data_IF_650555125655
#
_entry.id   IF_650555125655
#
_cell.length_a   1.000
_cell.length_b   1.000
_cell.length_c   1.000
_cell.angle_alpha   90.00
_cell.angle_beta   90.00
_cell.angle_gamma   90.00
#
_symmetry.space_group_name_H-M   'P 1'
#
loop_
_entity.id
_entity.type
_entity.pdbx_description
1 polymer ?
#
# COMPACT_ATOMS: atom_id res chain seq x y z
N UNK A 1 10.94 47.87 51.73
CA UNK A 1 11.48 46.45 51.13
C UNK A 1 9.75 46.11 50.40
N UNK A 2 10.37 46.56 48.93
CA UNK A 2 8.42 47.09 48.48
C UNK A 2 7.94 45.35 47.91
N UNK A 3 7.48 44.82 47.66
CA UNK A 3 6.34 43.86 47.25
C UNK A 3 6.14 44.20 46.02
N UNK A 4 6.31 45.10 44.90
CA UNK A 4 6.73 45.42 43.72
C UNK A 4 7.72 44.46 42.95
N UNK A 5 9.03 44.12 43.82
CA UNK A 5 9.95 43.69 43.26
C UNK A 5 9.59 42.20 43.21
N UNK A 6 8.90 41.62 44.40
CA UNK A 6 8.94 40.08 43.92
C UNK A 6 7.47 40.02 42.98
N UNK A 7 6.54 40.73 42.87
CA UNK A 7 5.71 40.62 41.55
C UNK A 7 6.73 40.65 40.27
N UNK A 8 7.45 41.83 40.00
CA UNK A 8 8.35 41.67 38.89
C UNK A 8 9.26 40.02 39.00
N UNK A 9 9.76 39.84 39.36
CA UNK A 9 10.51 38.62 39.86
C UNK A 9 9.91 37.12 39.52
N UNK A 10 8.83 37.35 40.11
CA UNK A 10 7.34 35.90 39.80
C UNK A 10 6.97 36.32 38.16
N UNK A 11 6.84 37.54 37.44
CA UNK A 11 6.29 37.65 36.26
C UNK A 11 7.94 37.33 35.19
N UNK A 12 9.18 37.41 36.00
CA UNK A 12 10.16 37.18 34.90
C UNK A 12 10.26 36.04 35.12
N UNK A 13 9.71 34.85 36.09
CA UNK A 13 9.67 33.57 36.25
C UNK A 13 8.97 33.11 36.09
N UNK A 14 7.48 33.62 35.08
CA UNK A 14 6.44 32.67 34.60
C UNK A 14 6.48 32.98 33.53
N UNK A 15 7.69 33.70 32.58
CA UNK A 15 8.03 33.84 31.13
C UNK A 15 9.00 32.81 30.84
N UNK A 16 9.00 32.24 31.44
CA UNK A 16 9.24 30.95 30.38
C UNK A 16 8.73 30.87 29.77
N UNK A 17 8.80 31.43 28.40
CA UNK A 17 8.28 31.09 27.44
C UNK A 17 7.99 29.48 26.68
N UNK A 18 7.18 29.31 27.10
CA UNK A 18 6.59 27.90 26.27
C UNK A 18 5.96 28.33 25.02
N UNK A 19 7.13 28.66 24.22
CA UNK A 19 7.34 28.57 22.98
C UNK A 19 6.57 27.34 22.27
N UNK A 20 5.64 27.51 21.87
CA UNK A 20 4.91 26.53 21.25
C UNK A 20 5.80 25.98 19.97
N UNK A 21 6.37 24.93 19.99
CA UNK A 21 7.64 24.23 18.92
C UNK A 21 6.72 24.05 17.72
N UNK A 22 7.27 24.67 16.92
CA UNK A 22 6.79 24.60 15.70
C UNK A 22 7.66 23.77 14.88
N UNK A 23 6.73 22.85 13.92
CA UNK A 23 7.25 21.69 13.33
C UNK A 23 6.61 22.23 11.79
N UNK A 24 7.64 21.99 10.50
CA UNK A 24 7.32 21.99 9.31
C UNK A 24 7.09 20.74 8.58
N UNK A 25 5.75 20.28 8.31
CA UNK A 25 5.39 19.05 7.32
C UNK A 25 6.30 19.49 6.04
N UNK A 26 6.84 18.34 5.46
CA UNK A 26 7.12 18.43 3.91
C UNK A 26 6.25 17.39 3.34
N UNK A 27 5.85 17.37 2.48
CA UNK A 27 5.11 16.42 1.76
C UNK A 27 4.72 16.86 0.29
N UNK A 28 4.58 15.94 -0.37
CA UNK A 28 4.74 15.80 -2.15
C UNK A 28 3.19 16.12 -2.63
N UNK A 29 2.79 17.03 -3.34
CA UNK A 29 1.59 17.43 -3.88
C UNK A 29 1.46 16.04 -4.78
N UNK A 30 0.27 15.85 -5.87
CA UNK A 30 0.54 15.44 -7.04
C UNK A 30 1.16 15.44 -7.74
N UNK A 31 1.79 14.75 -8.51
CA UNK A 31 2.46 14.95 -9.74
C UNK A 31 1.37 15.42 -11.02
N UNK A 32 1.77 16.10 -11.88
CA UNK A 32 0.65 16.65 -13.08
C UNK A 32 0.69 15.24 -13.69
N UNK A 33 1.45 14.38 -14.12
CA UNK A 33 1.07 12.68 -14.43
C UNK A 33 1.65 12.01 -13.35
N UNK A 34 0.76 10.84 -13.00
CA UNK A 34 1.43 9.41 -12.60
C UNK A 34 1.75 8.69 -13.67
N UNK A 35 3.02 8.06 -13.17
CA UNK A 35 3.95 7.14 -13.99
C UNK A 35 4.07 5.65 -12.94
N UNK A 36 3.48 4.57 -13.53
CA UNK A 36 3.87 3.62 -12.35
C UNK A 36 5.52 3.53 -12.71
N UNK A 37 5.92 2.60 -11.51
CA UNK A 37 7.17 2.69 -11.21
C UNK A 37 8.15 3.49 -11.18
N UNK A 38 7.46 4.99 -11.40
CA UNK A 38 8.36 6.16 -11.27
C UNK A 38 7.88 6.88 -10.37
N UNK A 39 6.54 7.88 -10.36
CA UNK A 39 5.71 8.58 -9.34
C UNK A 39 5.27 7.11 -8.02
N UNK A 40 5.03 6.40 -8.73
CA UNK A 40 3.92 5.87 -8.12
C UNK A 40 4.29 3.84 -7.87
N UNK A 41 3.69 3.32 -7.25
CA UNK A 41 3.66 1.52 -7.53
C UNK A 41 2.86 0.99 -6.91
N UNK A 42 2.41 0.12 -6.71
CA UNK A 42 1.19 -0.73 -6.17
C UNK A 42 1.77 -2.45 -5.79
N UNK A 43 1.09 -2.68 -4.71
CA UNK A 43 0.92 -4.61 -4.43
C UNK A 43 0.39 -5.14 -5.30
N UNK A 44 0.41 -6.57 -5.53
CA UNK A 44 -0.24 -7.07 -6.86
C UNK A 44 -0.65 -8.90 -6.27
N UNK A 45 -0.41 -8.86 -5.39
CA UNK A 45 -0.89 -10.27 -4.69
C UNK A 45 -2.37 -10.47 -4.39
N UNK A 46 -3.02 -9.64 -4.40
CA UNK A 46 -4.37 -9.99 -3.84
C UNK A 46 -5.28 -8.79 -4.69
N UNK A 47 -6.37 -9.77 -5.40
CA UNK A 47 -7.12 -8.75 -6.83
C UNK A 47 -8.46 -9.66 -6.99
N UNK A 48 -9.40 -9.43 -7.81
CA UNK A 48 -10.29 -9.72 -7.88
C UNK A 48 -10.43 -10.72 -9.32
N UNK A 49 -11.12 -12.05 -9.09
CA UNK A 49 -11.24 -12.66 -10.02
C UNK A 49 -12.34 -13.57 -10.26
N UNK A 50 -12.53 -13.73 -11.81
CA UNK A 50 -13.79 -14.56 -12.08
C UNK A 50 -13.11 -16.46 -12.15
N UNK A 51 -13.85 -17.24 -11.31
CA UNK A 51 -13.96 -18.31 -10.99
C UNK A 51 -15.70 -19.22 -11.34
N UNK A 52 -15.01 -20.26 -12.19
CA UNK A 52 -16.39 -21.04 -12.81
C UNK A 52 -15.83 -22.20 -11.18
N UNK A 53 -16.88 -22.38 -10.86
CA UNK A 53 -17.32 -23.23 -9.60
C UNK A 53 -16.90 -24.32 -9.56
N UNK A 54 -16.91 -25.07 -10.51
CA UNK A 54 -16.14 -26.45 -10.74
C UNK A 54 -14.80 -26.18 -10.44
N UNK A 55 -13.97 -25.11 -10.47
CA UNK A 55 -12.54 -25.15 -10.32
C UNK A 55 -12.29 -24.50 -8.55
N UNK A 56 -13.24 -24.59 -7.81
CA UNK A 56 -13.65 -24.41 -6.75
C UNK A 56 -14.10 -25.60 -5.51
N UNK A 57 -14.87 -26.56 -6.82
CA UNK A 57 -15.02 -27.53 -6.02
C UNK A 57 -13.24 -28.75 -6.03
N UNK A 58 -13.05 -29.16 -5.07
CA UNK A 58 -11.99 -30.60 -5.00
C UNK A 58 -12.67 -31.66 -5.43
N UNK A 59 -13.92 -31.39 -6.00
CA UNK A 59 -14.69 -33.02 -6.53
C UNK A 59 -15.05 -32.45 -8.35
N UNK A 60 -14.45 -31.30 -8.61
CA UNK A 60 -14.97 -30.90 -9.91
C UNK A 60 -16.67 -30.65 -10.09
N UNK A 61 -17.29 -30.40 -8.75
CA UNK A 61 -18.50 -30.92 -8.99
C UNK A 61 -19.32 -29.45 -8.92
N UNK A 62 -20.57 -28.62 -9.55
CA UNK A 62 -21.28 -27.73 -9.35
C UNK A 62 -22.45 -27.76 -8.79
N UNK A 63 -22.73 -28.06 -7.50
CA UNK A 63 -23.61 -28.25 -6.27
C UNK A 63 -23.88 -27.35 -5.33
N UNK A 64 -23.32 -26.35 -5.65
CA UNK A 64 -23.07 -25.25 -4.10
C UNK A 64 -23.80 -23.84 -4.63
N UNK A 65 -23.06 -22.81 -3.94
CA UNK A 65 -23.36 -21.40 -4.46
C UNK A 65 -21.62 -20.66 -4.21
N UNK A 66 -21.70 -19.47 -4.83
CA UNK A 66 -20.41 -19.34 -5.15
C UNK A 66 -19.87 -18.53 -3.17
N UNK A 67 -21.00 -18.16 -2.49
CA UNK A 67 -21.16 -18.23 -1.38
C UNK A 67 -20.68 -19.34 -0.29
N UNK A 68 -20.86 -20.08 -0.71
CA UNK A 68 -20.12 -21.62 -0.39
C UNK A 68 -18.41 -22.11 0.01
N UNK A 69 -18.14 -21.39 -0.87
CA UNK A 69 -16.33 -21.48 -1.09
C UNK A 69 -16.23 -19.78 -0.52
N UNK A 70 -15.94 -19.64 0.79
CA UNK A 70 -15.88 -18.62 1.65
C UNK A 70 -14.17 -18.55 2.12
N UNK A 71 -13.40 -19.75 1.79
CA UNK A 71 -12.05 -20.04 1.74
C UNK A 71 -11.73 -21.02 1.29
N UNK A 72 -11.17 -21.28 -0.11
CA UNK A 72 -10.64 -22.56 -0.72
C UNK A 72 -9.17 -22.55 -1.60
N UNK A 73 -9.02 -23.44 -2.52
CA UNK A 73 -8.30 -22.98 -3.01
C UNK A 73 -8.14 -23.18 -4.74
N UNK A 74 -7.85 -23.24 -5.71
CA UNK A 74 -7.64 -23.23 -7.27
C UNK A 74 -7.55 -25.25 -7.27
N UNK A 75 -8.95 -25.29 -7.86
CA UNK A 75 -8.95 -27.62 -8.40
C UNK A 75 -8.86 -27.47 -9.85
N UNK A 76 -7.78 -28.35 -10.09
CA UNK A 76 -7.52 -28.50 -11.57
C UNK A 76 -8.45 -29.34 -11.92
N UNK A 77 -9.31 -29.22 -12.98
CA UNK A 77 -10.08 -30.85 -13.41
C UNK A 77 -9.91 -30.60 -14.96
N UNK A 78 -8.86 -32.06 -15.34
CA UNK A 78 -8.57 -32.23 -16.77
C UNK A 78 -9.79 -32.46 -17.70
N UNK A 79 -11.06 -32.84 -17.03
CA UNK A 79 -12.21 -33.22 -18.21
C UNK A 79 -12.87 -32.18 -18.73
N UNK A 80 -12.41 -30.77 -18.08
CA UNK A 80 -12.98 -29.60 -18.64
C UNK A 80 -11.88 -28.59 -19.73
N UNK A 81 -10.91 -29.14 -19.61
CA UNK A 81 -9.68 -27.91 -19.75
C UNK A 81 -9.33 -27.98 -21.48
N UNK A 82 -9.94 -27.01 -21.80
CA UNK A 82 -10.08 -27.06 -23.85
C UNK A 82 -9.37 -25.77 -24.02
N UNK A 83 -9.61 -24.25 -22.95
CA UNK A 83 -9.01 -23.45 -23.06
C UNK A 83 -7.84 -22.77 -22.68
N UNK A 84 -6.93 -22.38 -23.06
CA UNK A 84 -5.40 -21.37 -22.88
C UNK A 84 -6.01 -20.76 -21.89
N UNK A 85 -7.22 -19.99 -21.69
CA UNK A 85 -7.52 -19.31 -21.39
C UNK A 85 -7.92 -19.54 -19.02
N UNK A 86 -7.76 -20.65 -18.99
CA UNK A 86 -8.13 -21.42 -17.83
C UNK A 86 -7.11 -21.69 -17.43
N UNK A 87 -5.87 -21.63 -18.12
CA UNK A 87 -4.69 -21.76 -17.68
C UNK A 87 -4.04 -20.13 -17.45
N UNK A 88 -4.59 -19.27 -17.50
CA UNK A 88 -4.09 -17.93 -17.18
C UNK A 88 -5.26 -17.23 -16.24
N UNK A 89 -6.11 -18.06 -15.48
CA UNK A 89 -6.77 -17.87 -14.48
C UNK A 89 -6.44 -18.90 -12.76
N UNK A 90 -5.06 -18.99 -13.13
CA UNK A 90 -4.77 -19.94 -11.91
C UNK A 90 -4.22 -19.57 -10.82
N UNK A 91 -4.90 -19.60 -9.39
CA UNK A 91 -4.74 -18.86 -8.44
C UNK A 91 -4.02 -19.64 -7.71
N UNK A 92 -2.35 -19.25 -7.58
CA UNK A 92 -1.39 -19.72 -6.80
C UNK A 92 -1.63 -20.00 -5.25
N UNK A 93 -2.65 -19.15 -5.10
CA UNK A 93 -2.63 -19.38 -2.98
C UNK A 93 -4.00 -19.29 -3.06
N UNK A 94 -4.50 -18.43 -1.64
CA UNK A 94 -6.47 -18.96 -1.70
C UNK A 94 -7.29 -18.42 -2.42
N UNK A 95 -8.47 -18.71 -2.61
CA UNK A 95 -9.36 -18.21 -2.99
C UNK A 95 -10.19 -18.07 -1.62
N UNK A 96 -10.49 -16.66 -1.47
CA UNK A 96 -11.37 -15.93 -0.55
C UNK A 96 -12.69 -15.19 -0.91
N UNK A 97 -13.59 -15.23 -0.19
CA UNK A 97 -14.75 -14.53 -0.23
C UNK A 97 -15.66 -13.92 -1.61
N UNK A 98 -15.80 -15.88 -2.27
CA UNK A 98 -16.41 -15.33 -3.58
C UNK A 98 -18.11 -15.35 -3.12
N UNK A 99 -18.48 -15.32 -4.23
CA UNK A 99 -19.91 -14.54 -4.01
C UNK A 99 -20.30 -14.51 -5.88
N UNK A 100 -21.72 -15.02 -5.54
CA UNK A 100 -22.48 -14.96 -7.08
C UNK A 100 -22.58 -13.51 -7.43
N UNK A 101 -22.42 -13.72 -8.91
CA UNK A 101 -22.25 -12.59 -9.99
C UNK A 101 -23.96 -12.00 -9.83
N UNK A 102 -24.41 -11.00 -9.38
CA UNK A 102 -25.61 -10.95 -9.56
C UNK A 102 -25.32 -9.19 -9.65
N UNK A 103 -26.40 -8.63 -10.58
CA UNK A 103 -26.47 -7.29 -10.63
C UNK A 103 -25.80 -6.27 -11.61
N UNK A 104 -24.77 -7.44 -12.61
CA UNK A 104 -24.04 -6.54 -13.07
C UNK A 104 -23.58 -6.97 -14.79
N UNK A 105 -24.26 -6.12 -15.33
CA UNK A 105 -24.46 -6.01 -16.67
C UNK A 105 -23.36 -5.04 -17.27
N UNK A 106 -22.40 -5.64 -17.63
CA UNK A 106 -21.20 -5.42 -18.21
C UNK A 106 -20.60 -6.78 -19.61
N UNK A 107 -20.01 -6.09 -20.52
CA UNK A 107 -19.73 -7.08 -20.97
C UNK A 107 -17.52 -7.09 -20.65
N UNK A 108 -17.09 -8.03 -20.32
CA UNK A 108 -15.76 -8.38 -19.58
C UNK A 108 -15.06 -8.88 -21.22
N UNK A 109 -14.12 -8.13 -21.91
CA UNK A 109 -13.16 -8.51 -22.99
C UNK A 109 -12.12 -9.02 -22.43
N UNK A 110 -11.17 -10.17 -22.09
CA UNK A 110 -9.96 -9.95 -21.71
C UNK A 110 -8.68 -9.38 -22.79
N UNK A 111 -7.68 -8.67 -21.76
CA UNK A 111 -6.32 -8.54 -23.10
C UNK A 111 -5.51 -9.44 -22.20
N UNK A 112 -4.58 -10.15 -23.35
CA UNK A 112 -3.85 -11.82 -22.97
C UNK A 112 -2.52 -10.77 -22.50
N UNK A 113 -1.88 -9.48 -23.01
CA UNK A 113 -1.14 -8.63 -22.60
C UNK A 113 -1.05 -8.38 -21.59
N UNK A 114 -1.53 -8.12 -20.35
CA UNK A 114 -1.31 -8.13 -19.17
C UNK A 114 -2.55 -8.97 -18.28
N UNK A 115 -3.65 -9.44 -18.93
CA UNK A 115 -4.64 -10.41 -17.90
C UNK A 115 -5.47 -9.39 -17.21
N UNK A 116 -5.40 -8.34 -17.97
CA UNK A 116 -6.66 -7.28 -17.30
C UNK A 116 -7.77 -7.42 -17.75
N UNK A 117 -8.72 -7.62 -17.50
CA UNK A 117 -10.31 -7.15 -18.14
C UNK A 117 -10.19 -5.98 -18.11
N UNK A 118 -10.89 -5.59 -19.54
CA UNK A 118 -11.07 -4.70 -19.62
C UNK A 118 -13.30 -5.20 -20.04
N UNK A 119 -13.64 -4.01 -19.24
CA UNK A 119 -14.96 -3.92 -19.23
C UNK A 119 -15.85 -3.32 -19.45
N UNK A 120 -16.86 -2.98 -20.46
CA UNK A 120 -17.79 -2.00 -21.29
C UNK A 120 -19.48 -2.49 -20.41
N UNK A 121 -19.77 -1.44 -19.86
CA UNK A 121 -21.08 -1.97 -18.86
C UNK A 121 -22.21 -1.38 -20.21
N UNK A 122 -22.90 -2.29 -20.36
CA UNK A 122 -23.95 -2.44 -21.48
C UNK A 122 -25.03 -1.32 -21.09
N UNK A 123 -25.21 -0.54 -21.66
CA UNK A 123 -26.52 0.81 -21.52
C UNK A 123 -27.97 0.82 -21.89
N UNK A 124 -28.26 -0.50 -22.25
CA UNK A 124 -29.85 -1.06 -22.95
C UNK A 124 -29.72 -2.70 -22.42
N UNK A 125 -30.71 -3.02 -22.01
CA UNK A 125 -31.08 -4.80 -21.51
C UNK A 125 -30.52 -4.85 -20.71
N UNK A 126 -31.53 -5.85 -19.76
CA UNK A 126 -31.76 -6.57 -18.88
C UNK A 126 -30.86 -7.95 -18.91
N UNK A 127 -29.91 -8.11 -20.09
CA UNK A 127 -28.94 -9.52 -20.13
C UNK A 127 -27.64 -9.46 -19.87
N UNK A 128 -27.29 -10.36 -18.79
CA UNK A 128 -26.15 -10.43 -18.41
C UNK A 128 -25.11 -11.34 -19.35
N UNK A 129 -24.29 -10.58 -20.39
CA UNK A 129 -23.67 -11.02 -21.07
C UNK A 129 -21.86 -10.53 -20.93
N UNK A 130 -21.19 -11.22 -20.70
CA UNK A 130 -19.48 -11.01 -20.41
C UNK A 130 -19.09 -11.98 -21.69
N UNK A 131 -18.95 -10.98 -22.62
CA UNK A 131 -18.55 -11.36 -24.06
C UNK A 131 -16.76 -11.77 -23.85
N UNK A 132 -16.19 -12.66 -24.00
CA UNK A 132 -14.84 -12.42 -24.49
C UNK A 132 -14.64 -12.45 -26.06
N UNK A 133 -13.49 -11.82 -26.05
CA UNK A 133 -13.47 -10.94 -27.57
C UNK A 133 -11.82 -12.22 -27.82
N UNK A 134 -12.09 -13.26 -28.10
CA UNK A 134 -9.90 -13.48 -28.53
C UNK A 134 -9.48 -13.03 -29.93
N UNK A 135 -8.83 -12.31 -30.08
CA UNK A 135 -8.31 -12.12 -31.38
C UNK A 135 -6.90 -13.21 -31.69
N UNK A 136 -7.31 -13.99 -32.52
CA UNK A 136 -6.16 -15.04 -33.14
C UNK A 136 -5.90 -14.86 -34.28
N UNK A 137 -3.99 -14.56 -34.21
CA UNK A 137 -3.30 -14.19 -35.21
C UNK A 137 -3.37 -15.49 -35.76
N UNK A 138 -4.20 -16.13 -36.99
CA UNK A 138 -4.13 -17.32 -37.76
C UNK A 138 -3.42 -16.72 -39.55
N UNK A 139 -2.58 -17.34 -39.53
CA UNK A 139 -1.85 -16.73 -40.69
C UNK A 139 -2.72 -16.94 -42.07
N UNK A 140 -3.62 -17.67 -42.02
CA UNK A 140 -4.22 -18.35 -43.19
C UNK A 140 -5.49 -18.21 -43.80
N UNK A 141 -6.29 -17.14 -42.65
CA UNK A 141 -7.78 -17.21 -42.64
C UNK A 141 -7.64 -15.54 -41.95
N UNK A 142 -8.51 -14.80 -43.00
CA UNK A 142 -9.05 -13.07 -42.73
C UNK A 142 -9.41 -13.26 -41.06
N UNK A 143 -8.80 -12.07 -40.56
CA UNK A 143 -9.60 -11.97 -39.03
C UNK A 143 -10.75 -12.29 -38.63
N UNK A 144 -10.50 -13.55 -37.52
CA UNK A 144 -11.63 -14.46 -37.53
C UNK A 144 -11.94 -14.16 -35.56
N UNK A 145 -12.82 -13.51 -35.33
CA UNK A 145 -13.13 -12.58 -33.80
C UNK A 145 -13.48 -14.24 -33.18
N UNK A 146 -12.94 -15.31 -32.53
CA UNK A 146 -13.83 -16.00 -31.43
C UNK A 146 -14.48 -15.32 -30.62
N UNK A 147 -15.90 -14.76 -31.01
CA UNK A 147 -16.20 -14.25 -29.55
C UNK A 147 -16.95 -15.97 -28.54
N UNK A 148 -16.40 -16.37 -27.08
CA UNK A 148 -16.53 -17.50 -25.89
C UNK A 148 -17.46 -16.46 -25.23
N UNK A 149 -19.11 -16.87 -25.33
CA UNK A 149 -19.59 -16.25 -24.45
C UNK A 149 -18.93 -17.22 -22.63
N UNK A 150 -18.00 -16.24 -22.11
CA UNK A 150 -18.08 -16.87 -20.51
C UNK A 150 -19.42 -16.85 -20.02
N UNK A 151 -20.50 -16.81 -20.10
CA UNK A 151 -21.88 -16.66 -19.73
C UNK A 151 -23.30 -17.25 -20.34
N UNK A 152 -23.69 -18.26 -19.88
CA UNK A 152 -25.25 -18.25 -19.69
C UNK A 152 -25.76 -18.82 -18.57
N UNK A 153 -26.66 -17.49 -17.49
CA UNK A 153 -27.55 -18.05 -16.97
C UNK A 153 -28.67 -18.90 -18.04
N UNK A 154 -28.85 -20.29 -17.67
CA UNK A 154 -29.79 -21.09 -18.58
C UNK A 154 -30.15 -21.34 -16.80
N UNK A 155 -32.17 -21.39 -17.18
CA UNK A 155 -32.67 -22.37 -15.75
C UNK A 155 -31.71 -23.99 -15.58
N UNK A 156 -31.71 -23.89 -14.04
CA UNK A 156 -31.15 -25.08 -13.90
C UNK A 156 -32.10 -26.47 -14.57
N UNK A 157 -31.77 -27.05 -15.95
CA UNK A 157 -32.68 -28.26 -16.25
C UNK A 157 -31.91 -28.67 -16.82
N UNK A 158 -30.34 -28.83 -17.31
CA UNK A 158 -29.82 -29.57 -18.03
C UNK A 158 -28.35 -29.47 -17.17
N UNK A 159 -27.97 -31.14 -17.13
CA UNK A 159 -27.15 -31.42 -16.39
C UNK A 159 -25.60 -30.55 -17.50
N UNK A 160 -24.33 -30.03 -16.74
CA UNK A 160 -23.62 -29.42 -16.94
C UNK A 160 -23.27 -27.83 -17.28
N UNK A 161 -23.22 -26.99 -16.47
CA UNK A 161 -22.94 -25.74 -16.23
C UNK A 161 -23.00 -25.17 -15.00
N UNK A 162 -21.58 -24.84 -15.12
CA UNK A 162 -21.45 -23.86 -13.63
C UNK A 162 -21.74 -22.56 -13.53
N UNK A 163 -22.21 -22.26 -12.13
CA UNK A 163 -22.04 -20.69 -12.23
C UNK A 163 -20.93 -20.55 -11.99
N UNK A 164 -20.74 -18.73 -12.38
CA UNK A 164 -19.35 -17.89 -12.38
C UNK A 164 -18.85 -17.41 -10.60
N UNK A 165 -18.31 -17.39 -10.40
CA UNK A 165 -17.82 -16.84 -9.15
C UNK A 165 -17.39 -15.56 -9.33
N UNK A 166 -17.63 -14.41 -8.62
CA UNK A 166 -16.43 -13.56 -8.39
C UNK A 166 -15.84 -13.99 -6.80
N UNK A 167 -14.50 -13.74 -6.68
CA UNK A 167 -13.87 -13.92 -5.71
C UNK A 167 -12.33 -13.01 -5.29
N UNK A 168 -11.73 -13.34 -4.47
CA UNK A 168 -10.50 -12.39 -4.50
C UNK A 168 -9.23 -13.70 -4.63
N UNK A 169 -8.24 -14.46 -5.22
CA UNK A 169 -7.04 -14.51 -5.21
C UNK A 169 -6.05 -14.07 -4.43
N UNK A 170 -5.91 -14.78 -3.38
CA UNK A 170 -4.62 -14.03 -2.95
C UNK A 170 -3.37 -14.79 -2.68
N UNK A 171 -2.77 -14.22 -4.26
CA UNK A 171 -1.57 -15.01 -5.01
C UNK A 171 -0.30 -15.10 -4.10
N UNK A 172 -0.77 -15.87 -2.67
CA UNK A 172 0.84 -15.73 -1.85
C UNK A 172 1.99 -16.56 -2.60
N UNK A 173 1.62 -17.34 -3.45
CA UNK A 173 2.92 -18.23 -3.91
C UNK A 173 3.47 -18.48 -5.22
N UNK A 174 2.47 -17.00 -5.57
CA UNK A 174 3.19 -16.32 -7.34
C UNK A 174 4.46 -16.15 -6.77
N UNK A 175 5.28 -16.17 -7.64
CA UNK A 175 7.05 -15.30 -7.59
C UNK A 175 6.88 -14.29 -8.65
N UNK A 176 5.65 -13.52 -8.96
CA UNK A 176 5.98 -12.56 -10.00
C UNK A 176 5.14 -11.30 -8.89
N UNK A 177 4.77 -11.64 -7.37
CA UNK A 177 3.33 -10.67 -6.38
C UNK A 177 4.61 -10.24 -6.02
N UNK A 178 4.27 -8.75 -6.48
CA UNK A 178 4.53 -7.85 -5.12
C UNK A 178 3.74 -7.34 -4.20
N UNK A 179 4.12 -8.21 -2.65
CA UNK A 179 3.53 -8.65 -1.68
C UNK A 179 4.44 -7.90 -0.19
N UNK A 180 5.57 -7.85 -1.12
CA UNK A 180 6.53 -7.54 0.57
C UNK A 180 7.20 -6.23 1.24
N UNK A 181 7.24 -5.90 1.96
CA UNK A 181 7.98 -4.72 2.63
C UNK A 181 9.21 -5.20 3.14
N UNK A 182 9.98 -4.75 2.40
CA UNK A 182 11.22 -5.07 3.41
C UNK A 182 11.51 -4.58 4.67
N UNK A 183 11.58 -5.65 5.87
CA UNK A 183 11.79 -4.72 7.35
C UNK A 183 13.39 -4.63 7.85
N UNK A 184 14.15 -4.88 7.03
CA UNK A 184 15.93 -4.35 7.43
C UNK A 184 15.68 -2.58 7.33
N UNK A 185 16.23 -2.71 8.42
CA UNK A 185 16.43 -1.11 9.14
C UNK A 185 17.67 -0.42 8.14
N UNK A 186 17.31 0.49 7.95
CA UNK A 186 17.85 1.47 6.97
C UNK A 186 18.44 2.23 7.54
N UNK A 187 20.02 2.85 7.47
CA UNK A 187 21.02 3.59 8.53
C UNK A 187 21.76 4.72 7.84
N UNK A 188 21.94 5.69 8.22
CA UNK A 188 22.69 7.04 7.55
C UNK A 188 24.50 6.20 8.30
N UNK A 189 25.47 7.11 7.40
CA UNK A 189 26.66 6.36 8.12
C UNK A 189 27.07 7.32 9.20
N UNK A 190 26.16 7.07 10.48
CA UNK A 190 26.23 7.58 11.80
C UNK A 190 27.70 7.77 12.53
N UNK A 191 28.50 6.75 12.04
CA UNK A 191 30.11 7.02 12.60
C UNK A 191 30.87 7.93 11.63
N UNK A 192 30.91 8.12 10.52
CA UNK A 192 30.90 8.80 10.02
C UNK A 192 30.04 10.24 10.03
N UNK A 193 28.99 10.65 10.79
CA UNK A 193 28.31 11.86 11.14
C UNK A 193 27.44 12.21 10.54
N UNK A 194 26.94 11.33 9.34
CA UNK A 194 25.88 11.45 8.66
C UNK A 194 24.37 11.22 9.30
N UNK A 195 23.74 12.00 8.80
CA UNK A 195 21.80 11.92 9.29
C UNK A 195 21.10 11.97 8.43
N UNK A 196 19.54 11.76 7.77
CA UNK A 196 18.97 11.54 7.20
C UNK A 196 18.65 13.42 6.99
N UNK A 197 18.24 12.99 5.27
CA UNK A 197 17.92 14.83 4.78
C UNK A 197 16.51 14.30 3.95
N UNK A 198 16.25 13.35 3.79
CA UNK A 198 15.22 12.94 2.95
C UNK A 198 14.58 11.27 2.86
N UNK A 199 13.45 11.22 2.13
CA UNK A 199 13.02 9.80 2.84
C UNK A 199 12.03 9.71 0.94
N UNK A 200 12.01 8.28 0.34
CA UNK A 200 11.10 7.66 -0.50
C UNK A 200 10.83 6.19 -0.31
N UNK A 201 9.70 5.90 -0.80
CA UNK A 201 9.24 4.90 -1.32
C UNK A 201 9.73 3.88 -2.81
N UNK A 202 10.41 2.65 -2.51
CA UNK A 202 10.29 2.41 -4.28
C UNK A 202 10.24 0.42 -4.15
N UNK A 203 9.86 0.21 -5.37
CA UNK A 203 9.66 -1.41 -5.44
C UNK A 203 11.31 -1.69 -5.70
N UNK A 204 12.05 -2.86 -5.27
CA UNK A 204 13.00 -3.56 -5.51
C UNK A 204 13.01 -4.48 -5.72
N UNK A 205 13.22 -5.47 -6.36
CA UNK A 205 13.26 -6.80 -6.23
C UNK A 205 12.30 -7.55 -5.80
N UNK A 206 10.96 -7.10 -6.63
CA UNK A 206 9.40 -6.99 -5.80
C UNK A 206 8.94 -6.76 -4.68
N UNK A 207 9.83 -5.99 -4.31
CA UNK A 207 9.75 -5.67 -2.35
C UNK A 207 9.50 -3.95 -2.50
N UNK A 208 8.57 -3.78 -1.70
CA UNK A 208 8.69 -2.21 -1.36
C UNK A 208 9.76 -1.88 -0.11
N UNK A 209 10.71 -1.14 -0.72
CA UNK A 209 11.46 -0.27 0.38
C UNK A 209 11.90 1.27 0.38
N UNK A 210 12.50 1.15 1.74
CA UNK A 210 12.62 2.53 2.31
C UNK A 210 13.98 2.88 1.44
N UNK A 211 14.30 4.17 0.76
CA UNK A 211 15.37 4.60 0.67
C UNK A 211 15.61 5.83 1.36
N UNK A 212 16.85 6.57 1.60
CA UNK A 212 17.09 7.52 2.48
C UNK A 212 18.10 8.14 1.61
N UNK A 213 17.77 10.01 1.34
CA UNK A 213 19.02 10.72 1.55
C UNK A 213 20.00 11.33 2.89
N UNK A 214 20.88 11.26 2.79
CA UNK A 214 21.79 11.30 3.56
C UNK A 214 22.90 12.70 3.36
N UNK A 215 23.36 12.94 4.62
CA UNK A 215 24.38 14.09 4.70
C UNK A 215 24.95 14.68 5.68
N UNK A 216 26.48 14.94 5.69
CA UNK A 216 27.18 14.86 6.42
C UNK A 216 27.05 16.42 7.66
N UNK A 217 26.43 15.78 8.81
CA UNK A 217 26.33 17.06 9.89
C UNK A 217 27.46 17.53 10.28
N UNK A 218 27.48 18.64 10.59
CA UNK A 218 29.00 19.69 10.61
C UNK A 218 28.17 20.67 11.71
N UNK A 219 28.73 20.89 13.14
CA UNK A 219 28.20 21.94 13.89
C UNK A 219 26.73 22.34 13.20
N UNK A 220 25.28 21.33 13.27
CA UNK A 220 24.33 21.62 13.38
C UNK A 220 23.58 22.05 11.45
N UNK A 221 24.55 21.96 10.91
CA UNK A 221 24.25 22.07 9.58
C UNK A 221 24.76 20.72 8.82
N UNK A 222 23.99 20.64 7.44
CA UNK A 222 24.24 19.52 6.71
C UNK A 222 25.23 20.31 5.71
N UNK A 223 26.84 19.75 5.40
CA UNK A 223 27.67 20.02 4.39
C UNK A 223 26.96 19.66 3.04
N UNK A 224 26.50 20.57 2.39
CA UNK A 224 25.38 20.40 1.19
C UNK A 224 26.39 19.20 -0.37
N UNK A 225 28.11 19.31 -0.35
CA UNK A 225 28.62 18.43 -0.97
C UNK A 225 28.25 17.21 -0.37
N UNK A 226 28.07 16.53 0.20
CA UNK A 226 27.70 15.38 0.76
C UNK A 226 26.79 14.56 0.64
N UNK A 227 25.72 15.30 0.03
CA UNK A 227 24.13 14.59 -0.25
C UNK A 227 24.38 13.81 -0.99
N UNK A 228 23.78 12.54 -0.48
CA UNK A 228 23.53 11.69 -1.40
C UNK A 228 22.61 10.82 -1.36
N UNK A 229 22.01 10.02 -1.86
CA UNK A 229 20.68 8.67 -1.43
C UNK A 229 21.83 7.54 -0.93
N UNK A 230 21.45 7.01 0.13
CA UNK A 230 21.84 5.64 0.85
C UNK A 230 20.75 4.66 -0.14
N UNK A 231 21.14 3.46 -0.69
CA UNK A 231 20.45 2.53 -1.59
C UNK A 231 20.81 1.16 -1.09
N UNK A 232 19.57 0.66 -0.48
CA UNK A 232 19.98 -1.39 -0.23
C UNK A 232 19.04 -2.10 -1.51
N UNK A 233 20.05 -2.15 -2.19
CA UNK A 233 19.17 -3.28 -3.44
C UNK A 233 18.86 -4.23 -3.25
N UNK A 234 18.73 -4.83 -2.11
CA UNK A 234 18.69 -6.29 -1.15
C UNK A 234 17.86 -6.55 -0.26
N UNK A 235 17.09 -7.09 0.63
CA UNK A 235 16.54 -7.62 1.98
C UNK A 235 17.10 -8.76 2.56
N UNK A 236 17.14 -8.59 3.92
CA UNK A 236 17.22 -9.87 4.66
C UNK A 236 16.28 -10.45 5.16
N UNK A 237 15.16 -9.45 5.30
CA UNK A 237 13.95 -9.92 6.43
C UNK A 237 12.72 -9.28 5.37
N UNK A 238 11.98 -10.09 4.79
CA UNK A 238 10.92 -9.56 4.07
C UNK A 238 9.99 -9.44 4.87
N UNK A 239 8.98 -8.68 4.92
CA UNK A 239 7.78 -8.84 5.85
C UNK A 239 6.58 -9.22 3.97
N UNK A 240 6.41 -10.50 4.42
CA UNK A 240 5.15 -11.10 3.52
C UNK A 240 3.89 -10.64 3.64
N UNK A 241 2.96 -10.01 3.21
CA UNK A 241 1.46 -9.61 3.21
C UNK A 241 0.60 -10.75 2.34
N UNK A 242 -0.22 -10.88 2.85
CA UNK A 242 -1.71 -11.85 2.19
C UNK A 242 -2.98 -11.24 3.08
N UNK A 243 -4.09 -12.11 2.36
CA UNK A 243 -5.18 -11.36 2.79
C UNK A 243 -5.44 -11.49 4.26
N UNK A 244 -5.26 -11.58 5.18
CA UNK A 244 -5.39 -11.86 7.02
C UNK A 244 -4.56 -10.53 7.07
N UNK A 245 -3.04 -10.59 7.05
CA UNK A 245 -2.06 -9.33 7.43
C UNK A 245 -1.74 -8.44 5.92
N UNK A 246 -2.60 -7.67 5.89
CA UNK A 246 -2.96 -6.01 4.90
C UNK A 246 -3.14 -5.33 5.26
N UNK A 247 -2.70 -4.82 6.61
CA UNK A 247 -2.77 -3.44 7.37
C UNK A 247 -1.22 -2.60 6.98
N UNK A 248 -1.89 -0.87 7.73
CA UNK A 248 -0.57 -0.13 7.39
C UNK A 248 -1.12 0.73 8.30
N UNK A 249 -0.34 0.89 9.93
CA UNK A 249 -0.21 1.62 10.53
C UNK A 249 0.15 3.35 10.24
N UNK A 250 -0.86 4.43 10.02
CA UNK A 250 -0.51 5.79 10.01
C UNK A 250 0.30 6.27 11.08
N UNK A 251 1.18 6.41 11.06
CA UNK A 251 1.90 6.89 12.31
C UNK A 251 2.81 7.99 11.75
N UNK A 252 2.76 9.02 12.74
CA UNK A 252 3.98 9.88 13.09
C UNK A 252 4.74 9.96 13.90
N UNK A 253 6.00 9.97 13.11
CA UNK A 253 6.91 9.60 14.84
C UNK A 253 8.14 11.17 14.91
N UNK A 254 7.85 11.36 15.75
CA UNK A 254 8.35 12.94 16.01
C UNK A 254 9.39 12.25 17.26
N UNK A 255 11.05 12.87 16.69
CA UNK A 255 12.28 12.93 17.93
C UNK A 255 12.00 13.64 18.55
N UNK A 256 12.53 13.32 20.15
CA UNK A 256 13.02 14.59 21.02
C UNK A 256 13.87 15.72 20.58
N UNK A 257 13.61 17.15 21.56
CA UNK A 257 14.21 18.37 20.81
C UNK A 257 15.80 18.17 20.54
N UNK A 258 16.83 17.35 21.31
CA UNK A 258 18.33 16.80 21.30
C UNK A 258 18.45 15.47 20.08
N UNK A 259 17.30 14.93 19.54
CA UNK A 259 17.62 14.34 18.50
C UNK A 259 17.22 14.80 17.09
N UNK A 260 18.13 13.92 16.24
CA UNK A 260 17.81 13.89 14.73
C UNK A 260 17.76 12.79 14.17
N UNK A 261 17.22 12.40 13.33
CA UNK A 261 16.88 10.63 12.36
C UNK A 261 18.14 10.59 11.70
N UNK A 262 18.30 9.18 11.97
CA UNK A 262 19.13 8.28 11.56
C UNK A 262 19.55 7.62 11.33
N UNK A 263 18.27 6.81 11.48
CA UNK A 263 17.25 5.21 10.72
C UNK A 263 16.26 5.70 10.71
N UNK A 264 15.71 4.60 9.65
CA UNK A 264 14.07 4.06 9.85
C UNK A 264 14.23 2.75 9.18
N UNK A 265 12.95 2.04 9.36
CA UNK A 265 12.63 0.80 9.58
C UNK A 265 11.16 0.56 9.10
N UNK A 266 10.28 -0.45 8.63
CA UNK A 266 8.98 -1.04 8.68
C UNK A 266 9.00 -2.13 10.08
N UNK A 267 8.12 -2.26 10.63
CA UNK A 267 7.79 -2.85 11.52
C UNK A 267 6.82 -3.87 10.83
N UNK A 268 6.72 -5.29 11.71
CA UNK A 268 5.31 -5.82 11.55
C UNK A 268 5.41 -6.28 12.73
N UNK A 269 3.70 -5.71 13.47
CA UNK A 269 3.39 -6.22 14.48
C UNK A 269 2.53 -8.00 14.15
N UNK A 270 2.51 -8.82 14.80
CA UNK A 270 1.36 -9.75 14.54
C UNK A 270 0.56 -9.48 15.75
N UNK A 271 -0.25 -9.80 16.59
CA UNK A 271 -0.97 -9.70 17.22
C UNK A 271 -1.04 -10.78 18.12
N UNK A 272 -0.57 -11.32 19.09
CA UNK A 272 -0.89 -12.49 20.29
C UNK A 272 -2.57 -12.78 19.96
N UNK A 273 -2.84 -12.14 20.03
CA UNK A 273 -4.38 -12.82 20.26
C UNK A 273 -5.10 -13.02 18.80
N UNK A 274 -5.43 -14.08 18.31
CA UNK A 274 -5.97 -14.28 17.32
C UNK A 274 -7.55 -13.93 17.60
N UNK A 275 -8.11 -13.20 16.53
CA UNK A 275 -9.29 -12.41 16.35
C UNK A 275 -10.02 -13.49 15.34
N UNK A 276 -10.81 -14.29 15.83
CA UNK A 276 -11.49 -15.06 15.07
C UNK A 276 -10.63 -16.80 14.56
N UNK A 277 -9.47 -16.80 15.11
CA UNK A 277 -8.73 -17.78 14.61
C UNK A 277 -7.37 -17.04 13.86
N UNK A 278 -7.70 -15.49 13.41
CA UNK A 278 -6.65 -14.84 12.85
C UNK A 278 -5.70 -13.83 13.61
N UNK A 279 -4.61 -14.19 13.69
CA UNK A 279 -3.52 -12.82 13.73
C UNK A 279 -3.86 -11.69 12.83
N UNK A 280 -4.42 -10.66 12.99
CA UNK A 280 -4.60 -9.56 11.78
C UNK A 280 -3.07 -8.78 11.85
N UNK A 281 -1.97 -9.28 11.05
CA UNK A 281 -0.52 -8.74 11.52
C UNK A 281 -0.85 -6.90 10.67
N UNK A 282 -0.11 -6.24 11.50
CA UNK A 282 -0.14 -4.55 10.90
C UNK A 282 1.33 -4.20 10.44
N UNK A 283 1.58 -3.74 9.45
CA UNK A 283 2.63 -2.75 9.37
C UNK A 283 2.85 -1.49 9.83
N UNK A 284 4.15 -1.06 10.78
CA UNK A 284 4.12 0.05 11.10
C UNK A 284 5.63 0.74 10.94
N UNK A 285 5.87 2.28 10.85
CA UNK A 285 7.11 2.59 10.62
C UNK A 285 7.86 2.54 11.74
N UNK A 286 8.87 2.66 12.02
CA UNK A 286 10.27 2.59 12.96
C UNK A 286 11.03 3.41 12.67
N UNK A 287 11.66 4.25 13.84
CA UNK A 287 13.06 5.54 13.07
C UNK A 287 13.91 4.93 14.30
N UNK A 288 15.13 5.30 14.48
CA UNK A 288 16.40 5.44 14.61
C UNK A 288 16.72 6.95 15.18
N UNK A 289 16.29 7.83 16.32
CA UNK A 289 17.41 9.18 16.49
C UNK A 289 18.65 9.10 17.50
N UNK A 290 19.46 9.69 16.93
CA UNK A 290 20.81 9.85 17.67
C UNK A 290 21.00 11.07 18.27
N UNK A 291 21.63 11.65 19.08
CA UNK A 291 21.70 13.02 19.69
C UNK A 291 22.42 13.82 19.71
N UNK A 292 22.27 14.93 18.86
CA UNK A 292 22.97 15.85 18.68
C UNK A 292 23.98 16.65 20.17
N UNK A 293 25.33 17.07 19.99
CA UNK A 293 25.47 17.82 21.38
C UNK A 293 25.67 19.25 21.38
N UNK A 294 26.24 19.53 22.37
CA UNK A 294 26.36 21.39 22.35
C UNK A 294 27.07 21.58 21.38
N UNK A 295 27.99 20.96 20.69
CA UNK A 295 28.68 22.21 19.57
C UNK A 295 27.71 21.45 18.00
N UNK A 296 26.76 20.59 18.26
CA UNK A 296 25.74 20.64 16.96
C UNK A 296 26.31 19.49 15.71
N UNK A 297 27.23 18.64 16.54
CA UNK A 297 27.58 17.28 15.64
C UNK A 297 26.82 16.12 16.94
N UNK A 298 26.84 15.01 16.18
CA UNK A 298 26.51 13.88 16.38
C UNK A 298 26.96 13.22 17.66
N UNK A 299 26.15 12.97 18.94
CA UNK A 299 27.03 11.75 19.35
C UNK A 299 26.48 10.54 19.50
N UNK A 300 27.17 9.71 18.59
CA UNK A 300 27.02 8.34 17.87
C UNK A 300 27.20 7.32 19.34
N UNK A 301 27.53 7.42 20.05
CA UNK A 301 27.19 6.58 21.22
C UNK A 301 25.59 6.73 21.74
N UNK A 302 24.86 8.01 21.95
CA UNK A 302 23.67 7.75 22.18
C UNK A 302 22.77 7.63 21.00
N UNK A 303 21.97 6.34 20.69
CA UNK A 303 21.40 6.53 19.65
C UNK A 303 19.82 5.67 20.39
N UNK A 304 18.69 5.89 19.89
CA UNK A 304 17.31 5.43 20.29
C UNK A 304 16.77 4.74 19.29
N UNK A 305 16.23 3.60 19.56
CA UNK A 305 15.24 3.11 18.84
C UNK A 305 13.70 3.58 18.98
N UNK A 306 13.21 4.34 17.86
CA UNK A 306 11.54 4.82 18.37
C UNK A 306 10.27 3.91 17.59
N UNK A 307 9.22 3.71 17.81
CA UNK A 307 8.35 2.87 17.09
C UNK A 307 7.09 2.87 18.20
N UNK A 308 5.86 3.05 17.20
CA UNK A 308 4.58 3.48 17.96
C UNK A 308 3.93 2.11 17.66
N UNK A 309 3.81 1.38 18.11
CA UNK A 309 3.14 -0.05 18.47
C UNK A 309 1.75 0.08 18.73
N UNK A 310 1.07 1.02 20.36
CA UNK A 310 0.54 0.76 21.04
C UNK A 310 -0.69 1.59 20.77
N UNK A 311 -2.02 0.96 21.14
CA UNK A 311 -2.85 2.76 20.93
C UNK A 311 -4.10 2.06 20.30
N UNK A 312 -5.19 2.19 20.32
CA UNK A 312 -6.57 2.20 19.97
C UNK A 312 -7.00 2.72 18.86
N UNK A 313 -6.57 2.38 17.63
CA UNK A 313 -6.52 2.80 16.27
C UNK A 313 -8.26 2.43 15.27
N UNK A 314 -8.71 3.00 14.74
CA UNK A 314 -9.57 2.95 13.82
C UNK A 314 -8.95 2.64 12.50
N UNK A 315 -9.55 1.93 11.99
CA UNK A 315 -9.56 1.10 10.18
C UNK A 315 -10.12 2.48 9.56
N UNK A 316 -9.30 3.10 8.95
CA UNK A 316 -9.83 4.41 7.28
C UNK A 316 -10.14 3.45 6.38
N UNK A 317 -11.43 3.74 6.22
CA UNK A 317 -12.39 2.81 4.93
C UNK A 317 -12.10 3.58 3.74
N UNK A 318 -11.81 2.57 2.76
CA UNK A 318 -11.59 3.32 1.09
C UNK A 318 -12.42 2.29 0.14
N UNK A 319 -14.19 3.59 0.35
CA UNK A 319 -15.31 3.36 -0.02
C UNK A 319 -15.59 3.22 -1.44
N UNK A 320 -16.19 2.44 -2.28
CA UNK A 320 -16.54 2.99 -3.71
C UNK A 320 -15.15 3.25 -4.54
N UNK A 321 -14.15 2.89 -4.75
CA UNK A 321 -13.09 4.08 -5.06
C UNK A 321 -12.99 3.02 -6.23
N UNK A 322 -12.71 3.97 -7.44
CA UNK A 322 -12.09 3.67 -8.89
C UNK A 322 -10.79 3.37 -8.49
N UNK A 323 -9.96 3.12 -9.47
CA UNK A 323 -8.68 3.07 -10.28
C UNK A 323 -8.16 4.56 -10.53
N UNK A 324 -8.36 5.37 -10.52
CA UNK A 324 -8.27 6.70 -10.87
C UNK A 324 -7.39 7.50 -10.29
N UNK A 325 -5.98 7.82 -11.04
CA UNK A 325 -4.92 8.13 -9.91
C UNK A 325 -5.20 9.75 -9.47
N UNK A 326 -5.45 9.97 -10.96
CA UNK A 326 -5.33 11.53 -10.58
C UNK A 326 -7.14 12.24 -9.90
N UNK A 327 -7.73 12.44 -8.84
CA UNK A 327 -8.54 13.29 -8.73
C UNK A 327 -8.57 14.69 -9.18
N UNK A 328 -9.49 15.70 -9.86
CA UNK A 328 -9.43 16.52 -10.46
C UNK A 328 -8.97 17.86 -9.60
N UNK A 329 -8.97 17.49 -8.31
CA UNK A 329 -8.68 18.94 -7.76
C UNK A 329 -7.31 18.44 -6.55
N UNK A 330 -6.53 17.18 -7.06
CA UNK A 330 -5.77 16.85 -6.44
C UNK A 330 -6.12 15.78 -5.04
N UNK A 331 -5.25 15.40 -4.47
CA UNK A 331 -5.70 14.46 -3.61
C UNK A 331 -4.98 15.53 -1.99
N UNK A 332 -5.74 14.92 -0.97
CA UNK A 332 -6.04 15.55 0.20
C UNK A 332 -5.20 14.43 1.60
N UNK A 333 -4.56 14.64 2.51
CA UNK A 333 -4.50 13.92 3.47
C UNK A 333 -5.87 13.90 4.31
N UNK A 334 -5.90 12.40 4.38
CA UNK A 334 -7.38 12.01 5.21
C UNK A 334 -7.37 11.70 6.26
N UNK A 335 -6.04 10.73 6.47
CA UNK A 335 -5.48 10.56 8.02
C UNK A 335 -5.51 10.97 9.46
N UNK A 336 -5.46 10.43 10.03
CA UNK A 336 -5.43 11.51 11.16
C UNK A 336 -3.53 10.76 12.24
N UNK A 337 -3.26 10.99 12.13
CA UNK A 337 -1.65 10.17 12.40
C UNK A 337 -1.90 9.64 13.72
N UNK A 338 -1.28 8.04 14.17
CA UNK A 338 -0.93 7.62 15.84
C UNK A 338 -3.12 7.14 15.70
N UNK A 339 -3.92 7.87 14.52
CA UNK A 339 -5.34 7.14 15.10
C UNK A 339 -5.51 6.39 14.22
N UNK A 340 -5.84 6.51 12.68
CA UNK A 340 -5.87 5.61 11.80
C UNK A 340 -4.80 4.66 11.20
N UNK A 341 -5.73 3.19 10.87
CA UNK A 341 -4.82 2.31 9.65
C UNK A 341 -5.27 1.79 8.84
N UNK A 342 -4.68 1.39 8.10
CA UNK A 342 -5.35 1.40 6.61
C UNK A 342 -5.15 -0.20 6.21
N UNK A 343 -6.42 -0.75 5.67
CA UNK A 343 -6.13 -2.42 4.56
C UNK A 343 -5.93 -1.79 3.63
N UNK A 344 -4.90 -2.30 3.08
CA UNK A 344 -4.74 -2.68 1.53
C UNK A 344 -5.92 -3.77 1.07
N UNK A 345 -6.57 -3.31 -0.23
CA UNK A 345 -7.83 -3.96 -0.30
C UNK A 345 -7.97 -4.02 -1.54
N UNK A 346 -8.64 -4.59 -2.77
CA UNK A 346 -8.78 -4.73 -4.10
C UNK A 346 -10.00 -3.62 -4.64
N UNK A 347 -9.47 -2.73 -5.83
CA UNK A 347 -10.51 -2.01 -5.78
C UNK A 347 -12.36 -2.06 -6.07
N UNK A 348 -12.83 -1.31 -6.64
CA UNK A 348 -14.24 -1.76 -6.28
C UNK A 348 -14.33 -2.75 -7.38
N UNK A 349 -15.49 -3.84 -7.00
CA UNK A 349 -15.99 -4.43 -8.30
C UNK A 349 -16.30 -4.18 -9.96
N UNK A 350 -17.28 -3.11 -9.32
CA UNK A 350 -18.38 -2.31 -10.23
C UNK A 350 -17.20 -1.39 -11.49
N UNK A 351 -16.43 -0.94 -10.37
CA UNK A 351 -15.55 0.24 -11.49
C UNK A 351 -14.15 -0.08 -11.71
N UNK A 352 -13.60 -1.55 -11.44
CA UNK A 352 -12.12 -2.11 -11.91
C UNK A 352 -12.36 -3.70 -11.66
N UNK A 353 -13.40 -4.25 -11.74
CA UNK A 353 -13.36 -5.50 -11.45
C UNK A 353 -12.71 -5.84 -10.24
N UNK A 354 -11.98 -5.42 -9.29
CA UNK A 354 -10.98 -5.60 -8.14
C UNK A 354 -9.96 -5.80 -8.61
N UNK A 355 -9.17 -5.51 -9.93
CA UNK A 355 -7.80 -6.06 -10.86
C UNK A 355 -6.86 -5.00 -9.99
N UNK A 356 -7.27 -3.78 -9.20
CA UNK A 356 -6.19 -3.17 -8.74
C UNK A 356 -6.33 -3.16 -6.68
N UNK A 357 -5.18 -3.50 -6.30
CA UNK A 357 -5.03 -3.13 -4.84
C UNK A 357 -4.76 -1.76 -4.39
N UNK A 358 -5.55 -1.03 -3.47
CA UNK A 358 -5.58 0.18 -3.55
C UNK A 358 -5.18 0.58 -1.68
N UNK A 359 -4.96 1.42 -1.14
CA UNK A 359 -4.08 2.32 -1.95
C UNK A 359 -2.99 2.11 -2.70
N UNK A 360 -2.49 3.20 -3.54
CA UNK A 360 -1.20 3.29 -4.17
C UNK A 360 -0.21 3.39 -2.87
N UNK A 361 1.53 3.42 -3.72
CA UNK A 361 2.09 3.93 -2.73
C UNK A 361 2.86 4.83 -3.53
N UNK A 362 2.80 6.08 -2.89
CA UNK A 362 3.44 7.26 -3.80
C UNK A 362 5.37 7.17 -3.32
N UNK A 363 5.79 7.17 -4.73
CA UNK A 363 7.48 6.63 -4.97
C UNK A 363 8.17 8.21 -4.85
N UNK A 364 7.38 9.43 -5.04
CA UNK A 364 7.79 11.02 -4.95
C UNK A 364 9.06 11.00 -3.50
N UNK A 365 10.19 11.40 -3.85
CA UNK A 365 11.12 11.69 -2.60
C UNK A 365 10.39 12.89 -2.38
N UNK A 366 10.54 12.71 -0.74
CA UNK A 366 10.59 14.06 0.44
C UNK A 366 11.84 14.50 0.85
N UNK A 367 12.50 15.04 0.14
CA UNK A 367 13.58 15.80 1.12
C UNK A 367 13.10 17.27 1.03
N UNK A 368 14.35 17.87 1.75
CA UNK A 368 14.74 19.16 2.23
C UNK A 368 15.67 20.15 1.45
N UNK A 369 15.10 21.08 1.63
CA UNK A 369 15.69 22.00 0.36
C UNK A 369 16.05 23.42 1.08
N UNK A 370 17.33 23.88 1.33
CA UNK A 370 18.44 22.95 1.27
C UNK A 370 18.52 21.70 1.96
N UNK A 371 19.67 21.06 1.76
CA UNK A 371 19.15 19.84 2.70
C UNK A 371 19.53 20.09 4.29
N UNK A 372 18.67 19.44 5.48
CA UNK A 372 18.78 20.05 6.41
C UNK A 372 18.83 18.44 7.15
N UNK A 373 18.94 18.42 8.61
CA UNK A 373 18.53 17.34 9.61
C UNK A 373 17.40 17.33 9.53
N UNK A 374 16.19 16.03 9.37
CA UNK A 374 14.93 15.77 9.93
C UNK A 374 15.16 15.32 11.60
N UNK A 375 13.67 15.54 12.07
CA UNK A 375 13.60 15.07 13.66
C UNK A 375 12.31 14.87 13.61
N UNK A 376 12.03 13.87 12.46
CA UNK A 376 10.56 12.95 12.33
C UNK A 376 10.57 12.44 10.74
N UNK A 377 9.61 11.71 11.12
CA UNK A 377 8.84 11.08 9.40
C UNK A 377 7.66 10.68 9.93
N UNK A 378 6.68 10.26 9.16
CA UNK A 378 5.35 9.97 8.63
C UNK A 378 5.18 9.22 7.52
N UNK A 379 3.91 8.34 7.92
CA UNK A 379 3.44 7.57 6.04
C UNK A 379 2.22 7.91 6.70
N UNK A 380 1.64 8.47 5.73
CA UNK A 380 -0.06 9.41 5.79
C UNK A 380 -0.72 8.68 4.58
N UNK A 381 -2.05 8.29 4.62
CA UNK A 381 -3.22 8.53 3.87
C UNK A 381 -3.84 9.72 3.24
N UNK A 382 -3.53 9.82 1.55
CA UNK A 382 -4.17 10.86 0.64
C UNK A 382 -5.01 10.46 0.07
N UNK A 383 -5.98 11.00 -0.51
CA UNK A 383 -7.08 10.55 -1.38
C UNK A 383 -8.24 12.09 -1.88
N UNK A 384 -9.14 11.72 -2.27
CA UNK A 384 -10.34 12.11 -2.61
C UNK A 384 -11.91 11.08 -2.15
N UNK A 385 -12.56 11.15 -2.37
CA UNK A 385 -14.10 10.54 -2.11
C UNK A 385 -14.00 9.76 -3.45
N UNK A 386 -13.82 8.91 -3.70
CA UNK A 386 -13.58 8.27 -5.13
C UNK A 386 -12.72 7.51 -5.67
N UNK A 387 -11.72 7.43 -4.93
CA UNK A 387 -10.19 7.40 -5.83
C UNK A 387 -9.52 6.48 -4.59
N UNK A 388 -8.68 5.87 -5.15
CA UNK A 388 -7.92 4.77 -4.27
C UNK A 388 -6.75 5.19 -3.54
N UNK A 389 -6.83 6.15 -4.04
CA UNK A 389 -5.38 7.01 -3.53
C UNK A 389 -4.36 6.60 -2.99
N UNK A 390 -3.26 7.33 -2.06
CA UNK A 390 -1.70 6.91 -1.98
C UNK A 390 -1.42 6.53 -0.30
N UNK A 391 -1.03 5.65 -0.08
CA UNK A 391 0.65 6.01 1.08
C UNK A 391 1.14 6.44 0.46
N UNK A 392 1.74 7.83 1.31
CA UNK A 392 2.85 8.66 0.99
C UNK A 392 3.82 8.62 2.18
N UNK A 393 4.96 8.82 2.17
CA UNK A 393 5.74 9.47 2.86
C UNK A 393 5.85 11.06 3.16
N UNK A 394 6.16 11.55 4.00
CA UNK A 394 6.55 12.51 4.90
C UNK A 394 7.76 12.89 5.91
N UNK A 395 8.24 14.26 5.62
CA UNK A 395 9.40 14.24 6.61
C UNK A 395 8.94 15.33 7.31
N UNK A 396 9.31 15.40 8.99
CA UNK A 396 9.16 16.63 9.83
C UNK A 396 10.34 17.38 10.31
N UNK A 397 10.49 18.40 9.68
CA UNK A 397 11.88 19.45 10.43
C UNK A 397 11.17 20.60 11.65
N UNK A 398 11.89 20.46 12.16
CA UNK A 398 11.93 21.53 13.44
C UNK A 398 12.33 22.81 12.59
N UNK A 399 10.76 23.58 13.13
CA UNK A 399 11.04 24.79 12.16
C UNK A 399 11.54 25.61 13.38
N UNK A 400 12.92 25.91 13.01
CA UNK A 400 13.97 26.40 14.54
C UNK A 400 13.56 28.09 13.59
N UNK A 401 13.50 28.84 15.05
CA UNK A 401 13.11 30.38 14.79
C UNK A 401 14.16 31.06 14.01
#
# INVERSE_FOLDING_TARGET
MNIINLVLIYFLLSVKSSFAQSYKYIQKKDPEIHRNDVTFGRLTFLKGQLFDEQYLSKNGQCTGRCSDYDDTHYHYNEHYNKSIVNQLFQCNGRIIKCKDVVGFDATVTLRVDNMMYRFKPNKDGSDFNVRKTEGLHDRQHHHFYKNHDLYTNYPMSSHSRCVTCKCYCDDTHSKNSVRSFCLDTIQSLVEEGYVITGLRLVIRTKMVHLEIQQGQLVNGFIKQSTVHWSIKNWCTTPGPMNYDSRAFQLDEIILPEDQVLTGVQFNRYDPKTKVHGFSVGRFSLGVIGTTVDSTGNLDIENWFPHHRIQGKRKVLLISDSNVSLIPPSGSEEISTPNKHYIKFHPSDWKYDFAQHMIPFLDFQEVVTEPASPISGVGIYYKSRRGFGGFIAPKIIVKANL
#
